data_IF_653561344019
#
_entry.id   IF_653561344019
#
_cell.length_a   1.000
_cell.length_b   1.000
_cell.length_c   1.000
_cell.angle_alpha   90.00
_cell.angle_beta   90.00
_cell.angle_gamma   90.00
#
_symmetry.space_group_name_H-M   'P 1'
#
loop_
_entity.id
_entity.type
_entity.pdbx_description
1 polymer ?
#
# COMPACT_ATOMS: atom_id res chain seq x y z
N UNK A 1 -19.14 12.82 0.72
CA UNK A 1 -17.69 12.51 0.59
C UNK A 1 -17.04 11.93 2.03
N UNK A 2 -16.16 11.54 1.91
CA UNK A 2 -15.75 11.17 3.53
C UNK A 2 -14.00 11.25 3.95
N UNK A 3 -13.65 12.43 4.24
CA UNK A 3 -12.18 12.64 4.57
C UNK A 3 -12.15 12.16 6.37
N UNK A 4 -11.38 11.23 6.56
CA UNK A 4 -11.29 10.83 7.83
C UNK A 4 -9.58 11.06 8.22
N UNK A 5 -9.59 12.04 9.59
CA UNK A 5 -7.83 11.80 10.00
C UNK A 5 -8.27 10.97 11.62
N UNK A 6 -7.34 9.67 11.28
CA UNK A 6 -7.22 9.07 12.88
C UNK A 6 -6.11 9.00 13.38
N UNK A 7 -5.53 9.51 14.59
CA UNK A 7 -4.57 9.26 15.41
C UNK A 7 -4.58 8.82 16.50
N UNK A 8 -3.89 7.75 16.57
CA UNK A 8 -4.24 6.17 17.55
C UNK A 8 -2.74 6.32 18.73
N UNK A 9 -2.70 7.54 19.31
CA UNK A 9 -1.41 7.25 19.89
C UNK A 9 -1.56 5.74 21.23
N UNK A 10 -0.32 5.43 21.52
CA UNK A 10 -0.12 3.75 22.09
C UNK A 10 1.01 3.03 21.49
N UNK A 11 1.36 1.97 22.36
CA UNK A 11 2.20 0.96 21.77
C UNK A 11 1.65 0.00 20.98
N UNK A 12 0.21 -0.18 20.95
CA UNK A 12 -0.63 -1.36 20.50
C UNK A 12 -1.65 -0.65 19.66
N UNK A 13 -2.00 -0.77 18.35
CA UNK A 13 -2.98 -0.16 17.77
C UNK A 13 -3.69 -0.95 16.86
N UNK A 14 -5.05 -1.00 16.76
CA UNK A 14 -5.58 -1.97 16.07
C UNK A 14 -7.34 -1.01 14.52
N UNK A 15 -7.08 -1.07 13.94
CA UNK A 15 -8.18 -0.15 12.86
C UNK A 15 -9.00 -0.70 11.63
N UNK A 16 -10.07 -1.04 12.30
CA UNK A 16 -10.99 -2.00 10.72
C UNK A 16 -11.82 -1.06 10.25
N UNK A 17 -12.19 -0.68 8.88
CA UNK A 17 -12.97 0.24 8.64
C UNK A 17 -13.39 -0.61 7.12
N UNK A 18 -14.62 -0.25 7.08
CA UNK A 18 -15.94 -0.51 5.59
C UNK A 18 -16.77 0.95 5.64
N UNK A 19 -16.23 0.99 4.25
CA UNK A 19 -16.98 2.53 3.79
C UNK A 19 -17.49 2.00 1.97
N UNK A 20 -18.64 2.62 1.54
CA UNK A 20 -18.86 2.78 0.76
C UNK A 20 -19.46 4.62 0.61
N UNK A 21 -18.94 5.11 -0.63
CA UNK A 21 -19.11 6.65 -0.59
C UNK A 21 -18.17 6.79 -2.44
N UNK A 22 -18.95 8.17 -2.53
CA UNK A 22 -18.41 8.51 -4.01
C UNK A 22 -16.15 8.71 -3.66
N UNK A 23 -16.09 9.58 -2.66
CA UNK A 23 -14.90 10.34 -2.58
C UNK A 23 -14.41 9.66 -0.92
N UNK A 24 -13.62 8.79 -0.79
CA UNK A 24 -12.63 8.56 0.67
C UNK A 24 -11.26 8.51 0.69
N UNK A 25 -11.05 9.93 1.37
CA UNK A 25 -9.63 10.42 1.97
C UNK A 25 -9.91 9.29 3.22
N UNK A 26 -8.55 8.88 3.67
CA UNK A 26 -8.19 8.36 4.96
C UNK A 26 -6.96 8.52 5.37
N UNK A 27 -6.14 9.42 6.41
CA UNK A 27 -4.87 9.65 6.77
C UNK A 27 -5.08 8.69 8.01
N UNK A 28 -4.25 7.96 7.99
CA UNK A 28 -3.76 7.60 10.01
C UNK A 28 -2.70 7.58 10.50
N UNK A 29 -2.43 8.09 11.56
CA UNK A 29 -1.07 7.93 11.69
C UNK A 29 -0.94 7.32 13.07
N UNK A 30 0.20 6.36 12.99
CA UNK A 30 0.25 5.63 14.49
C UNK A 30 1.45 5.75 15.07
N UNK A 31 2.01 6.33 15.64
CA UNK A 31 3.41 5.96 16.40
C UNK A 31 3.60 5.04 17.20
N UNK A 32 2.76 4.16 17.62
CA UNK A 32 3.06 2.91 18.41
C UNK A 32 3.83 1.50 17.62
N UNK A 33 4.44 1.30 18.86
CA UNK A 33 5.26 0.08 18.44
C UNK A 33 4.50 -1.12 17.51
N UNK A 34 3.57 -1.44 18.08
CA UNK A 34 2.79 -2.09 16.64
C UNK A 34 1.63 -1.88 15.99
N UNK A 35 1.54 -1.62 14.88
CA UNK A 35 0.10 -1.11 14.44
C UNK A 35 -0.25 -2.40 13.38
N UNK A 36 -1.95 -2.25 13.44
CA UNK A 36 -2.86 -3.24 12.05
C UNK A 36 -4.25 -2.30 11.91
N UNK A 37 -4.00 -2.25 10.75
CA UNK A 37 -4.89 -1.66 9.49
C UNK A 37 -5.71 -2.76 8.93
N UNK A 38 -6.85 -2.99 8.72
CA UNK A 38 -7.55 -3.55 8.19
C UNK A 38 -8.89 -2.77 7.06
N UNK A 39 -8.78 -2.49 6.11
CA UNK A 39 -9.63 -1.89 4.98
C UNK A 39 -10.44 -2.22 4.16
N UNK A 40 -12.08 -1.67 4.00
CA UNK A 40 -12.55 -2.36 2.80
C UNK A 40 -13.23 -1.62 2.40
N UNK A 41 -12.92 -1.07 1.06
CA UNK A 41 -13.94 0.06 0.59
C UNK A 41 -13.86 0.18 -0.92
N UNK A 42 -15.90 0.93 -1.33
CA UNK A 42 -16.16 0.90 -2.67
C UNK A 42 -16.36 1.62 -2.79
N UNK A 43 -15.74 3.03 -3.72
CA UNK A 43 -16.10 3.90 -3.94
C UNK A 43 -15.04 4.36 -5.68
N UNK A 44 -15.67 5.94 -5.70
CA UNK A 44 -15.04 6.70 -6.83
C UNK A 44 -13.80 6.68 -7.19
N UNK A 45 -13.65 7.67 -6.08
CA UNK A 45 -11.99 7.71 -5.67
C UNK A 45 -11.74 7.11 -4.32
N UNK A 46 -10.51 6.93 -3.99
CA UNK A 46 -9.58 6.42 -2.67
C UNK A 46 -8.53 7.40 -2.68
N UNK A 47 -8.35 8.00 -1.71
CA UNK A 47 -6.95 8.24 -1.49
C UNK A 47 -6.71 7.69 0.14
N UNK A 48 -5.19 7.23 0.45
CA UNK A 48 -4.93 6.45 1.38
C UNK A 48 -3.73 6.83 1.78
N UNK A 49 -3.22 7.62 2.80
CA UNK A 49 -1.97 7.60 3.43
C UNK A 49 -1.82 6.78 4.64
N UNK A 50 -1.08 6.38 4.94
CA UNK A 50 -0.56 5.28 6.26
C UNK A 50 0.58 6.11 7.20
N UNK A 51 0.91 6.24 7.97
CA UNK A 51 1.88 7.35 7.99
C UNK A 51 2.41 6.93 9.94
N UNK A 52 3.84 5.32 10.05
CA UNK A 52 3.49 4.26 11.16
C UNK A 52 4.70 4.59 11.57
N UNK A 53 5.16 5.14 12.07
CA UNK A 53 7.07 4.87 12.15
C UNK A 53 7.64 3.89 13.39
N UNK A 54 6.38 3.47 13.94
CA UNK A 54 6.85 2.14 14.80
C UNK A 54 7.38 0.74 14.53
N UNK A 55 8.04 -0.10 15.64
CA UNK A 55 8.41 -1.37 14.54
C UNK A 55 8.27 -1.89 13.68
N UNK A 56 7.03 -2.55 14.09
CA UNK A 56 6.07 -3.44 13.17
C UNK A 56 4.83 -2.80 13.01
N UNK A 57 4.05 -3.15 11.50
CA UNK A 57 3.03 -2.21 11.11
C UNK A 57 2.48 -3.77 10.13
N UNK A 58 0.97 -3.92 9.96
CA UNK A 58 0.58 -4.62 8.84
C UNK A 58 -0.81 -3.91 8.42
N UNK A 59 -0.36 -3.53 7.35
CA UNK A 59 -1.83 -3.08 6.83
C UNK A 59 -2.60 -3.89 6.04
N UNK A 60 -3.72 -4.01 5.46
CA UNK A 60 -4.74 -5.41 4.67
C UNK A 60 -5.77 -4.47 4.07
N UNK A 61 -5.47 -4.36 2.88
CA UNK A 61 -6.67 -3.61 2.02
C UNK A 61 -7.51 -4.63 1.09
N UNK A 62 -8.40 -4.18 0.92
CA UNK A 62 -9.19 -4.50 0.08
C UNK A 62 -10.32 -3.40 -0.88
N UNK A 63 -10.08 -3.41 -1.91
CA UNK A 63 -10.86 -1.97 -2.86
C UNK A 63 -11.17 -2.17 -4.16
N UNK A 64 -12.25 -1.68 -4.26
CA UNK A 64 -12.69 -1.64 -5.70
C UNK A 64 -12.94 -0.45 -5.97
N UNK A 65 -12.58 0.60 -7.17
CA UNK A 65 -12.75 1.93 -7.33
C UNK A 65 -12.20 2.29 -8.70
N UNK A 66 -12.68 3.21 -9.19
CA UNK A 66 -12.27 3.92 -10.56
C UNK A 66 -10.88 3.99 -10.22
N UNK A 67 -10.63 5.53 -9.36
CA UNK A 67 -8.81 5.84 -9.05
C UNK A 67 -8.89 5.65 -7.54
N UNK A 68 -7.45 4.89 -7.48
CA UNK A 68 -6.85 4.27 -6.48
C UNK A 68 -5.56 5.46 -6.45
N UNK A 69 -5.60 6.04 -5.08
CA UNK A 69 -3.55 6.36 -4.59
C UNK A 69 -3.60 5.47 -2.99
N UNK A 70 -2.45 5.33 -3.26
CA UNK A 70 -2.04 4.96 -1.24
C UNK A 70 -0.71 5.04 -1.48
N UNK A 71 -0.35 6.16 -0.36
CA UNK A 71 1.30 6.03 0.28
C UNK A 71 1.33 5.34 1.69
N UNK A 72 2.19 4.78 1.89
CA UNK A 72 2.66 3.87 2.67
C UNK A 72 3.66 4.40 3.14
N UNK A 73 3.68 4.96 4.37
CA UNK A 73 5.50 5.19 5.18
C UNK A 73 5.26 4.53 6.22
N UNK A 74 5.68 3.34 6.55
CA UNK A 74 5.78 2.62 7.54
C UNK A 74 6.67 1.29 7.62
N UNK A 75 7.50 0.48 8.73
CA UNK A 75 8.68 -0.91 9.03
C UNK A 75 7.57 -1.19 8.65
N UNK A 76 7.35 -1.99 8.15
CA UNK A 76 6.59 -3.98 8.19
C UNK A 76 6.29 -4.09 6.97
N UNK A 77 4.83 -5.05 6.84
CA UNK A 77 4.35 -5.51 6.17
C UNK A 77 2.88 -4.89 5.47
N UNK A 78 2.91 -5.33 4.29
CA UNK A 78 1.57 -4.55 3.51
C UNK A 78 0.69 -5.57 2.42
N UNK A 79 -0.46 -5.91 3.33
CA UNK A 79 -1.21 -7.14 1.88
C UNK A 79 -2.68 -6.38 1.38
N UNK A 80 -2.53 -6.46 0.18
CA UNK A 80 -3.42 -5.81 -0.68
C UNK A 80 -3.81 -6.06 -1.79
N UNK A 81 -5.07 -6.23 -2.01
CA UNK A 81 -5.82 -6.53 -3.58
C UNK A 81 -6.60 -5.47 -3.99
N UNK A 82 -6.58 -5.14 -5.05
CA UNK A 82 -7.55 -3.90 -5.56
C UNK A 82 -7.92 -3.95 -6.92
N UNK A 83 -9.57 -3.56 -7.63
CA UNK A 83 -9.83 -3.91 -8.48
C UNK A 83 -10.39 -2.18 -9.28
N UNK A 84 -9.36 -1.70 -9.98
CA UNK A 84 -9.18 -0.59 -10.01
C UNK A 84 -9.21 -0.02 -11.59
N UNK A 85 -9.54 1.54 -12.39
CA UNK A 85 -9.28 1.25 -13.64
C UNK A 85 -7.73 2.35 -13.52
N UNK A 86 -7.30 2.87 -12.51
CA UNK A 86 -6.08 3.54 -12.11
C UNK A 86 -5.88 3.09 -10.86
N UNK A 87 -4.39 2.74 -10.68
CA UNK A 87 -3.86 2.63 -9.54
C UNK A 87 -2.42 3.27 -9.22
N UNK A 88 -1.96 4.17 -8.40
CA UNK A 88 -1.06 4.67 -7.94
C UNK A 88 -0.56 3.63 -6.59
N UNK A 89 0.75 3.37 -6.27
CA UNK A 89 0.60 2.97 -5.02
C UNK A 89 2.31 3.59 -4.88
N UNK A 90 2.55 4.47 -3.76
CA UNK A 90 3.77 4.75 -3.18
C UNK A 90 4.45 4.15 -2.11
N UNK A 91 5.21 3.21 -2.02
CA UNK A 91 5.23 2.39 -0.67
C UNK A 91 7.27 3.24 -0.62
N UNK A 92 7.25 3.44 0.80
CA UNK A 92 8.23 3.79 1.83
C UNK A 92 8.19 3.37 2.74
N UNK A 93 9.32 2.18 3.04
CA UNK A 93 9.54 1.24 3.98
C UNK A 93 10.88 2.26 4.75
N UNK A 94 10.62 2.65 6.27
CA UNK A 94 11.57 3.08 6.90
C UNK A 94 11.93 2.24 7.56
N UNK A 95 13.17 0.99 7.80
CA UNK A 95 13.19 0.14 8.66
C UNK A 95 13.84 -1.02 8.13
N UNK A 96 14.47 -2.31 9.14
CA UNK A 96 15.47 -3.58 8.86
C UNK A 96 14.89 -4.51 8.05
N UNK A 97 13.02 -4.83 8.33
CA UNK A 97 12.39 -6.25 7.41
C UNK A 97 10.89 -5.24 7.02
N UNK A 98 10.86 -5.47 5.79
CA UNK A 98 9.71 -4.88 4.81
C UNK A 98 9.47 -6.10 4.02
N UNK A 99 8.16 -6.34 3.70
CA UNK A 99 7.03 -7.45 3.15
C UNK A 99 6.24 -6.72 2.47
N UNK A 100 5.69 -7.14 1.49
CA UNK A 100 4.57 -6.38 0.23
C UNK A 100 4.20 -7.64 -0.48
N UNK A 101 2.80 -7.85 -0.24
CA UNK A 101 1.94 -8.51 -1.06
C UNK A 101 1.14 -7.97 -1.41
N UNK A 102 0.65 -7.97 -3.02
CA UNK A 102 0.03 -7.62 -3.49
C UNK A 102 -0.95 -8.11 -5.06
N UNK A 103 -2.00 -7.70 -4.78
CA UNK A 103 -3.00 -8.18 -6.54
C UNK A 103 -3.62 -7.29 -6.86
N UNK A 104 -3.28 -7.03 -8.16
CA UNK A 104 -4.18 -5.86 -8.78
C UNK A 104 -4.49 -6.17 -9.97
N UNK A 105 -6.16 -5.86 -10.55
CA UNK A 105 -6.43 -6.23 -11.45
C UNK A 105 -6.78 -4.16 -11.78
N UNK A 106 -6.22 -3.62 -13.07
CA UNK A 106 -6.13 -2.56 -13.39
C UNK A 106 -5.85 -2.48 -15.01
N UNK A 107 -6.37 -1.28 -15.58
CA UNK A 107 -5.91 -0.68 -16.86
C UNK A 107 -4.40 -0.02 -16.99
N UNK A 108 -4.31 1.12 -15.59
CA UNK A 108 -2.82 1.34 -15.21
C UNK A 108 -2.84 1.13 -14.27
N UNK A 109 -1.17 0.84 -13.92
CA UNK A 109 -0.88 0.78 -12.61
C UNK A 109 0.37 1.71 -12.88
N UNK A 110 0.58 2.52 -11.66
CA UNK A 110 1.95 2.95 -11.17
C UNK A 110 2.57 2.57 -10.00
N UNK A 111 3.63 2.42 -10.03
CA UNK A 111 4.03 1.44 -8.34
C UNK A 111 5.73 2.08 -7.98
N UNK A 112 5.94 2.59 -6.91
CA UNK A 112 7.35 3.21 -6.47
C UNK A 112 7.33 2.86 -5.36
N UNK A 113 7.99 1.65 -4.93
CA UNK A 113 9.02 1.46 -4.18
C UNK A 113 10.40 1.73 -3.74
N UNK A 114 10.17 2.31 -2.46
CA UNK A 114 11.61 2.65 -1.91
C UNK A 114 11.94 2.32 -0.69
N UNK A 115 13.11 1.74 -0.55
CA UNK A 115 13.11 0.45 0.79
C UNK A 115 14.85 0.80 1.68
N UNK A 116 14.90 1.21 1.94
CA UNK A 116 16.14 2.02 2.46
C UNK A 116 17.11 0.77 3.72
N UNK A 117 16.13 -0.23 3.80
CA UNK A 117 16.48 -0.69 5.02
C UNK A 117 17.27 -2.57 4.51
N UNK A 118 17.69 -2.94 5.42
CA UNK A 118 18.76 -4.44 5.18
C UNK A 118 18.18 -5.34 4.48
N UNK A 119 16.80 -5.22 4.55
CA UNK A 119 15.85 -7.08 4.06
C UNK A 119 14.52 -6.22 3.53
N UNK A 120 14.09 -6.44 2.33
CA UNK A 120 12.68 -6.39 1.80
C UNK A 120 12.52 -7.49 0.77
N UNK A 121 11.30 -8.02 0.93
CA UNK A 121 10.50 -8.59 -0.02
C UNK A 121 9.48 -8.26 -0.65
N UNK A 122 9.16 -8.06 -2.19
CA UNK A 122 7.80 -8.03 -2.68
C UNK A 122 7.12 -9.22 -3.31
N UNK A 123 6.07 -9.20 -3.20
CA UNK A 123 5.58 -10.40 -4.04
C UNK A 123 4.15 -10.03 -4.88
N UNK A 124 4.10 -9.47 -5.89
CA UNK A 124 3.02 -8.79 -6.45
C UNK A 124 2.53 -10.31 -7.79
N UNK A 125 0.81 -10.20 -7.78
CA UNK A 125 0.33 -10.30 -9.27
C UNK A 125 -0.59 -9.32 -9.56
N UNK A 126 0.19 -8.75 -11.08
CA UNK A 126 -1.06 -7.74 -11.56
C UNK A 126 -1.48 -7.91 -13.28
N UNK A 127 -2.66 -7.51 -13.39
CA UNK A 127 -3.10 -8.19 -14.94
C UNK A 127 -3.31 -6.44 -15.13
N UNK A 128 -2.91 -6.03 -15.63
CA UNK A 128 -2.90 -4.52 -16.40
C UNK A 128 -2.93 -4.08 -17.97
N UNK A 129 -2.98 -3.25 -18.43
CA UNK A 129 -2.54 -2.52 -19.74
C UNK A 129 -1.52 -2.22 -19.78
N UNK A 130 -0.98 -1.36 -18.92
CA UNK A 130 0.32 -0.46 -18.77
C UNK A 130 0.63 -0.53 -17.73
N UNK A 131 1.84 -0.74 -17.04
CA UNK A 131 2.44 -0.74 -16.10
C UNK A 131 3.79 0.41 -15.99
N UNK A 132 3.87 0.97 -14.69
CA UNK A 132 5.21 1.66 -14.82
C UNK A 132 5.41 1.49 -13.27
N UNK A 133 7.35 1.11 -13.14
CA UNK A 133 7.91 0.63 -11.63
C UNK A 133 8.87 1.82 -11.50
N UNK A 134 8.83 1.66 -10.18
CA UNK A 134 10.10 2.39 -9.89
C UNK A 134 10.48 1.60 -8.76
N UNK A 135 11.83 1.18 -8.81
CA UNK A 135 12.72 0.23 -6.99
C UNK A 135 13.75 0.86 -6.89
N UNK A 136 13.76 1.42 -5.44
CA UNK A 136 14.78 2.55 -5.51
C UNK A 136 15.09 1.00 -3.87
N UNK A 137 15.91 0.06 -3.49
CA UNK A 137 16.60 -0.71 -2.93
C UNK A 137 17.92 -0.77 -2.68
N UNK A 138 18.16 0.42 -1.15
CA UNK A 138 19.62 0.85 -1.14
C UNK A 138 20.31 -0.58 -0.04
N UNK A 139 19.24 -1.57 0.27
CA UNK A 139 19.85 -2.27 0.93
C UNK A 139 20.31 -3.56 0.74
N UNK A 140 20.93 -4.10 1.76
CA UNK A 140 21.76 -5.33 1.61
C UNK A 140 21.35 -6.82 1.09
N UNK A 141 19.43 -6.78 1.23
CA UNK A 141 18.93 -8.16 0.59
C UNK A 141 17.55 -7.38 0.11
N UNK A 142 17.36 -7.94 -1.09
CA UNK A 142 16.34 -7.68 -1.94
C UNK A 142 15.88 -8.71 -2.73
N UNK A 143 14.62 -8.97 -2.51
CA UNK A 143 13.97 -10.36 -3.07
C UNK A 143 12.38 -9.49 -3.46
N UNK A 144 12.24 -9.74 -4.95
CA UNK A 144 11.04 -9.45 -5.91
C UNK A 144 10.14 -10.68 -6.67
N UNK A 145 9.49 -11.02 -6.24
CA UNK A 145 9.04 -11.99 -6.92
C UNK A 145 7.29 -11.54 -7.56
N UNK A 146 7.49 -10.92 -8.14
CA UNK A 146 6.36 -10.26 -9.19
C UNK A 146 5.79 -11.09 -10.51
N UNK A 147 4.71 -11.87 -10.63
CA UNK A 147 4.14 -12.22 -11.98
C UNK A 147 3.32 -11.25 -12.35
N UNK A 148 3.74 -10.31 -13.27
CA UNK A 148 2.25 -9.63 -14.45
C UNK A 148 2.38 -9.92 -15.71
N UNK A 149 1.02 -9.91 -15.64
CA UNK A 149 0.59 -10.02 -17.42
C UNK A 149 0.06 -8.73 -17.90
N UNK A 150 1.16 -7.54 -18.52
CA UNK A 150 0.47 -6.27 -18.72
C UNK A 150 1.31 -6.12 -20.60
N UNK A 151 0.31 -5.30 -21.15
CA UNK A 151 0.82 -5.53 -22.52
C UNK A 151 1.95 -4.18 -22.75
N UNK A 152 2.18 -3.22 -21.82
CA UNK A 152 3.09 -2.31 -21.67
C UNK A 152 3.59 -2.14 -20.53
N UNK A 153 5.12 -2.24 -20.30
CA UNK A 153 6.01 -1.55 -19.20
C UNK A 153 7.03 -0.77 -19.00
N UNK A 154 6.73 -0.07 -18.47
CA UNK A 154 8.04 0.79 -17.97
C UNK A 154 8.45 0.52 -16.36
N UNK A 155 9.74 0.54 -16.10
CA UNK A 155 10.52 0.46 -14.97
C UNK A 155 11.97 1.20 -15.02
#
# INVERSE_FOLDING_TARGET
RRALTLQTPGAHSADAGRSRCRRRALTLHTPGAHAAHAGRSRCTRRALTLQTPGALTADAGRSRCRRRALTLQTPGAHAGCSRCTRRALTLQTLGTHAADAGRSLCRRRALTLQTPGAHAAHAGRSRCRRRALTLQTPGAHAADAGRSRCRRRAL
#
